data_IF_138536559103
#
_entry.id   IF_138536559103
#
_cell.length_a   1.000
_cell.length_b   1.000
_cell.length_c   1.000
_cell.angle_alpha   90.00
_cell.angle_beta   90.00
_cell.angle_gamma   90.00
#
_symmetry.space_group_name_H-M   'P 1'
#
loop_
_entity.id
_entity.type
_entity.pdbx_description
1 polymer ?
#
# COMPACT_ATOMS: atom_id res chain seq x y z
N UNK A 1 -16.51 8.11 2.37
CA UNK A 1 -16.56 6.76 2.67
C UNK A 1 -16.95 5.68 3.63
N UNK A 2 -17.48 4.46 3.68
CA UNK A 2 -17.86 4.15 4.85
C UNK A 2 -17.01 2.22 4.60
N UNK A 3 -15.75 2.02 5.07
CA UNK A 3 -15.10 0.57 4.82
C UNK A 3 -16.02 -0.29 6.15
N UNK A 4 -16.37 -1.41 5.10
CA UNK A 4 -17.03 -2.31 6.02
C UNK A 4 -16.33 -3.36 5.85
N UNK A 5 -15.50 -3.80 7.19
CA UNK A 5 -14.48 -5.09 7.20
C UNK A 5 -15.13 -6.00 7.87
N UNK A 6 -16.63 -6.31 8.12
CA UNK A 6 -17.42 -7.58 8.53
C UNK A 6 -17.10 -7.31 10.28
N UNK A 7 -16.90 -6.15 10.92
CA UNK A 7 -16.94 -6.15 12.05
C UNK A 7 -18.03 -5.14 12.24
N UNK A 8 -17.90 -5.09 13.63
CA UNK A 8 -19.64 -4.82 14.45
C UNK A 8 -19.69 -2.87 13.88
N UNK A 9 -18.44 -2.62 13.48
CA UNK A 9 -18.24 -0.92 13.45
C UNK A 9 -17.95 -0.88 12.20
N UNK A 10 -18.67 0.07 11.57
CA UNK A 10 -18.01 0.88 10.34
C UNK A 10 -16.57 1.91 10.50
N UNK A 11 -15.91 1.78 9.30
CA UNK A 11 -14.19 2.28 9.85
C UNK A 11 -14.88 3.12 8.65
N UNK A 12 -14.47 4.70 9.17
CA UNK A 12 -14.83 6.05 8.82
C UNK A 12 -13.02 6.16 8.15
N UNK A 13 -12.60 5.98 6.67
CA UNK A 13 -11.47 6.38 6.66
C UNK A 13 -11.78 6.82 4.89
N UNK A 14 -10.83 7.20 4.74
CA UNK A 14 -10.41 7.85 3.30
C UNK A 14 -9.16 7.30 2.70
N UNK A 15 -9.31 6.51 1.60
CA UNK A 15 -8.41 5.35 0.61
C UNK A 15 -8.37 6.34 -0.22
N UNK A 16 -6.95 6.32 -0.86
CA UNK A 16 -6.35 7.59 -1.78
C UNK A 16 -5.82 6.64 -3.13
N UNK A 17 -6.09 5.60 -3.32
CA UNK A 17 -5.55 4.85 -3.80
C UNK A 17 -6.85 3.72 -4.63
N UNK A 18 -6.61 3.00 -5.73
CA UNK A 18 -7.00 2.39 -6.86
C UNK A 18 -6.63 0.76 -6.18
N UNK A 19 -6.19 0.79 -5.55
CA UNK A 19 -5.79 -1.08 -4.51
C UNK A 19 -5.76 -0.24 -3.04
N UNK A 20 -7.20 -0.87 -2.29
CA UNK A 20 -7.12 -0.52 -0.86
C UNK A 20 -6.25 -1.30 0.16
N UNK A 21 -5.15 -0.58 0.35
CA UNK A 21 -4.04 -1.22 1.19
C UNK A 21 -4.64 -0.27 3.07
N UNK A 22 -5.08 -1.76 3.20
CA UNK A 22 -5.15 -0.90 5.06
C UNK A 22 -3.72 -0.63 5.69
N UNK A 23 -3.45 0.39 5.77
CA UNK A 23 -2.20 0.97 6.51
C UNK A 23 -2.15 1.04 8.03
N UNK A 24 -1.02 0.93 8.65
CA UNK A 24 -0.85 0.52 10.26
C UNK A 24 -1.57 1.86 10.89
N UNK A 25 -2.00 2.78 10.18
CA UNK A 25 -2.30 4.14 11.00
C UNK A 25 -4.16 4.30 11.12
N UNK A 26 -4.55 3.40 10.06
CA UNK A 26 -5.96 3.11 10.27
C UNK A 26 -6.27 1.90 11.21
N UNK A 27 -5.08 0.92 11.59
CA UNK A 27 -5.40 -0.57 12.39
C UNK A 27 -5.34 0.39 13.63
N UNK A 28 -4.28 1.54 14.08
CA UNK A 28 -4.17 1.64 15.55
C UNK A 28 -4.78 2.67 15.86
N UNK A 29 -5.42 3.35 14.92
CA UNK A 29 -6.97 4.40 14.98
C UNK A 29 -8.00 3.79 15.46
N UNK A 30 -8.07 2.66 14.70
CA UNK A 30 -9.38 2.15 14.94
C UNK A 30 -9.02 0.69 16.11
N UNK A 31 -8.01 0.56 16.47
CA UNK A 31 -7.34 -0.52 18.01
C UNK A 31 -8.02 -2.34 17.25
N UNK A 32 -7.62 -1.79 15.73
CA UNK A 32 -7.59 -3.52 14.95
C UNK A 32 -5.97 -4.35 14.88
N UNK A 33 -6.42 -5.21 15.25
CA UNK A 33 -4.74 -6.73 15.31
C UNK A 33 -5.10 -7.13 14.48
N UNK A 34 -4.41 -7.45 13.66
CA UNK A 34 -4.04 -8.76 12.39
C UNK A 34 -3.37 -9.69 13.37
N UNK A 35 -4.28 -10.87 13.75
CA UNK A 35 -3.35 -12.25 13.97
C UNK A 35 -3.02 -13.20 12.45
N UNK A 36 -1.85 -12.91 12.00
CA UNK A 36 -1.23 -13.95 10.77
C UNK A 36 -1.40 -15.35 11.20
N UNK A 37 -1.55 -15.53 12.39
CA UNK A 37 -1.47 -17.09 13.13
C UNK A 37 -2.96 -18.09 13.11
N UNK A 38 -3.45 -16.87 13.14
CA UNK A 38 -5.36 -17.67 12.83
C UNK A 38 -5.96 -16.75 11.79
N UNK A 39 -5.32 -16.04 11.00
CA UNK A 39 -5.75 -15.10 9.86
C UNK A 39 -7.01 -14.45 9.89
N UNK A 40 -7.16 -13.93 10.79
CA UNK A 40 -8.10 -13.14 11.75
C UNK A 40 -7.78 -11.61 11.47
N UNK A 41 -8.53 -10.85 11.14
CA UNK A 41 -8.93 -9.48 11.90
C UNK A 41 -9.05 -8.86 12.86
N UNK A 42 -9.17 -8.47 14.29
CA UNK A 42 -9.52 -8.87 15.65
C UNK A 42 -9.65 -7.16 15.55
N UNK A 43 -10.71 -6.55 16.32
CA UNK A 43 -10.79 -5.42 17.01
C UNK A 43 -10.78 -5.72 18.64
N UNK A 44 -9.71 -4.95 19.04
CA UNK A 44 -9.30 -4.80 20.03
C UNK A 44 -9.93 -4.36 21.23
N UNK A 45 -11.02 -3.37 20.80
CA UNK A 45 -12.29 -2.93 21.89
C UNK A 45 -12.91 -3.71 22.37
N UNK A 46 -13.60 -4.71 21.00
CA UNK A 46 -15.00 -5.98 21.04
C UNK A 46 -14.46 -7.11 21.56
N UNK A 47 -12.91 -7.39 20.94
CA UNK A 47 -12.43 -9.37 20.60
C UNK A 47 -13.50 -9.83 20.00
N UNK A 48 -14.11 -8.82 18.81
CA UNK A 48 -14.71 -9.85 17.80
C UNK A 48 -13.53 -9.36 16.63
N UNK A 49 -14.10 -10.90 15.80
CA UNK A 49 -12.53 -10.86 14.63
C UNK A 49 -13.64 -11.70 13.28
N UNK A 50 -12.83 -11.14 12.41
CA UNK A 50 -13.41 -11.81 11.41
C UNK A 50 -11.82 -12.32 10.41
N UNK A 51 -12.45 -13.55 10.07
CA UNK A 51 -11.47 -15.00 9.13
C UNK A 51 -11.27 -13.65 7.95
N UNK A 52 -9.72 -13.60 7.53
CA UNK A 52 -9.04 -13.45 6.58
C UNK A 52 -9.06 -14.32 5.60
N UNK A 53 -9.67 -13.97 4.18
CA UNK A 53 -9.17 -15.57 3.24
C UNK A 53 -8.21 -14.76 2.72
N UNK A 54 -6.81 -15.30 2.28
CA UNK A 54 -6.41 -14.96 0.63
C UNK A 54 -6.39 -15.11 -0.23
N UNK A 55 -6.78 -13.51 -0.93
CA UNK A 55 -7.53 -13.25 -2.54
C UNK A 55 -6.25 -13.63 -3.49
N UNK A 56 -6.41 -15.17 -4.45
CA UNK A 56 -5.35 -14.90 -5.66
C UNK A 56 -5.70 -14.37 -6.46
N UNK A 57 -6.80 -13.53 -6.77
CA UNK A 57 -7.58 -13.57 -8.24
C UNK A 57 -6.48 -12.39 -8.56
N UNK A 58 -6.07 -11.57 -8.09
CA UNK A 58 -5.40 -10.80 -8.92
C UNK A 58 -4.17 -10.33 -9.03
N UNK A 59 -3.42 -10.37 -10.02
CA UNK A 59 -2.40 -10.06 -10.14
C UNK A 59 -1.58 -8.98 -9.70
N UNK A 60 -1.53 -8.80 -8.22
CA UNK A 60 -0.94 -7.44 -7.60
C UNK A 60 0.48 -6.83 -8.11
N UNK A 61 0.76 -6.67 -9.35
CA UNK A 61 1.70 -5.92 -10.01
C UNK A 61 1.53 -4.10 -9.67
N UNK A 62 2.25 -3.34 -9.04
CA UNK A 62 2.33 -2.16 -9.00
C UNK A 62 2.14 -1.49 -10.27
N UNK A 63 3.02 -2.59 -11.42
CA UNK A 63 2.76 -2.57 -12.77
C UNK A 63 1.44 -2.36 -13.69
N UNK A 64 1.01 -3.23 -13.40
CA UNK A 64 -0.28 -4.01 -13.94
C UNK A 64 -1.34 -2.83 -13.21
N UNK A 65 -1.26 -1.79 -12.62
CA UNK A 65 -2.29 -0.73 -12.18
C UNK A 65 -2.57 0.27 -13.59
N UNK A 66 -2.14 -0.23 -14.40
CA UNK A 66 -2.73 0.26 -16.33
C UNK A 66 -3.96 -0.35 -16.45
N UNK A 67 -4.47 -1.01 -15.88
CA UNK A 67 -6.22 -1.59 -15.92
C UNK A 67 -6.84 -1.04 -15.61
N UNK A 68 -7.28 0.01 -14.22
CA UNK A 68 -7.75 0.39 -13.58
C UNK A 68 -7.71 1.94 -13.19
N UNK A 69 -6.63 2.91 -13.99
CA UNK A 69 -7.19 4.49 -14.99
C UNK A 69 -8.23 4.73 -15.21
N UNK A 70 -8.63 5.95 -14.58
CA UNK A 70 -10.15 6.56 -15.64
C UNK A 70 -9.67 7.37 -16.54
N UNK A 71 -10.04 6.71 -17.95
CA UNK A 71 -9.88 7.53 -19.05
C UNK A 71 -9.45 8.61 -19.19
N UNK A 72 -9.86 9.56 -18.07
CA UNK A 72 -9.69 11.19 -17.72
C UNK A 72 -8.57 11.35 -17.63
N UNK A 73 -7.57 10.38 -16.55
CA UNK A 73 -6.40 10.53 -16.33
C UNK A 73 -5.20 10.50 -17.26
N UNK A 74 -5.36 9.54 -18.63
CA UNK A 74 -4.67 8.47 -19.56
C UNK A 74 -3.81 9.66 -20.48
N UNK A 75 -4.53 11.25 -20.73
CA UNK A 75 -3.52 12.25 -21.29
C UNK A 75 -2.60 12.28 -20.75
N UNK A 76 -2.71 12.36 -18.95
CA UNK A 76 -1.94 13.02 -18.26
C UNK A 76 -0.31 12.21 -17.89
N UNK A 77 -0.70 10.75 -18.04
CA UNK A 77 -0.04 9.88 -18.03
C UNK A 77 1.10 9.66 -18.98
N UNK A 78 0.39 9.66 -19.84
CA UNK A 78 1.11 9.30 -21.56
C UNK A 78 1.94 10.46 -21.36
N UNK A 79 2.01 11.63 -21.31
CA UNK A 79 2.54 13.35 -21.13
C UNK A 79 3.70 12.51 -19.76
N UNK A 80 3.83 11.82 -18.99
CA UNK A 80 4.84 11.51 -18.33
C UNK A 80 5.03 10.26 -17.56
N UNK A 81 5.27 9.51 -18.66
CA UNK A 81 5.20 8.02 -18.79
C UNK A 81 6.60 7.66 -17.74
N UNK A 82 7.61 8.10 -17.19
CA UNK A 82 8.63 8.11 -16.51
C UNK A 82 7.74 7.80 -14.58
N UNK A 83 6.48 8.36 -14.58
CA UNK A 83 6.29 8.41 -13.12
C UNK A 83 5.07 6.96 -13.03
N UNK A 84 5.25 6.11 -14.02
CA UNK A 84 4.49 4.88 -13.37
C UNK A 84 5.00 3.74 -14.49
N UNK A 85 6.21 3.82 -15.22
CA UNK A 85 7.32 2.83 -15.68
C UNK A 85 7.95 2.39 -14.83
N UNK A 86 8.25 0.80 -14.74
CA UNK A 86 8.89 0.37 -13.51
C UNK A 86 10.26 0.68 -14.28
N UNK A 87 11.29 1.63 -13.61
CA UNK A 87 12.47 1.65 -14.15
C UNK A 87 13.17 0.88 -14.63
N UNK A 88 13.97 0.91 -15.47
CA UNK A 88 14.80 -0.14 -16.23
C UNK A 88 15.37 -0.83 -14.94
N UNK A 89 15.70 -2.16 -14.94
CA UNK A 89 16.54 -2.98 -14.28
C UNK A 89 17.90 -1.89 -14.20
N UNK A 90 18.67 -1.18 -13.33
CA UNK A 90 19.67 -0.64 -13.37
C UNK A 90 20.77 -1.62 -14.23
N UNK A 91 21.72 -0.90 -15.61
CA UNK A 91 22.56 -2.00 -15.74
C UNK A 91 23.64 -2.23 -14.51
N UNK A 92 23.90 -3.34 -14.63
CA UNK A 92 25.45 -3.41 -13.16
C UNK A 92 26.12 -2.52 -13.60
N UNK A 93 26.85 -1.68 -12.57
CA UNK A 93 27.50 -0.69 -11.97
C UNK A 93 28.53 -1.25 -12.60
N UNK A 94 29.20 -1.09 -13.64
CA UNK A 94 30.23 -1.70 -13.81
C UNK A 94 31.61 -0.65 -13.05
N UNK A 95 31.30 0.65 -12.82
CA UNK A 95 32.15 1.66 -12.43
C UNK A 95 32.32 0.97 -11.05
N UNK A 96 33.97 1.04 -10.74
CA UNK A 96 34.12 1.13 -8.83
C UNK A 96 34.01 2.36 -8.22
N UNK A 97 33.20 3.58 -8.96
CA UNK A 97 32.73 4.74 -8.30
C UNK A 97 31.62 4.66 -7.78
N UNK A 98 32.03 4.94 -6.14
CA UNK A 98 31.15 4.73 -5.53
C UNK A 98 30.54 6.25 -4.20
N UNK A 99 29.24 6.74 -4.55
CA UNK A 99 28.45 8.09 -4.11
C UNK A 99 28.15 7.89 -2.84
N UNK A 100 29.09 8.27 -2.12
CA UNK A 100 28.91 9.03 -0.86
C UNK A 100 28.04 10.56 -0.66
N UNK A 101 26.69 9.81 0.17
CA UNK A 101 25.78 11.26 0.32
C UNK A 101 26.35 11.48 2.00
N UNK A 102 26.86 12.64 1.88
CA UNK A 102 27.84 12.91 3.30
C UNK A 102 26.66 13.55 4.17
N UNK A 103 25.93 13.00 5.12
CA UNK A 103 25.08 13.89 6.17
C UNK A 103 25.96 14.64 7.07
N UNK A 104 25.84 15.47 7.32
CA UNK A 104 25.84 16.85 9.50
C UNK A 104 25.48 16.61 9.83
N UNK A 105 25.07 16.33 11.08
CA UNK A 105 24.26 16.26 12.10
C UNK A 105 23.22 14.72 12.88
N UNK A 106 22.91 14.87 14.09
CA UNK A 106 22.05 13.68 14.66
C UNK A 106 20.83 13.49 13.56
N UNK A 107 20.66 12.07 13.52
CA UNK A 107 19.54 11.63 12.95
C UNK A 107 18.18 12.03 13.31
N UNK A 108 17.57 12.54 12.77
CA UNK A 108 15.95 12.98 13.60
C UNK A 108 15.32 11.76 13.25
N UNK A 109 14.97 11.54 14.61
CA UNK A 109 13.95 10.35 15.27
C UNK A 109 12.30 11.33 14.82
#
# INVERSE_FOLDING_TARGET
VHLNLGLSKPIHWIFLVSMPIIGMDLLQHHNLIIDTRKRRLVDGTTNLSVCVISFSGCRLSPVTIKHTIDSFYQPLLDKYPGIHQTQPKLPCVTSNITHHITTTGPPVF
#
